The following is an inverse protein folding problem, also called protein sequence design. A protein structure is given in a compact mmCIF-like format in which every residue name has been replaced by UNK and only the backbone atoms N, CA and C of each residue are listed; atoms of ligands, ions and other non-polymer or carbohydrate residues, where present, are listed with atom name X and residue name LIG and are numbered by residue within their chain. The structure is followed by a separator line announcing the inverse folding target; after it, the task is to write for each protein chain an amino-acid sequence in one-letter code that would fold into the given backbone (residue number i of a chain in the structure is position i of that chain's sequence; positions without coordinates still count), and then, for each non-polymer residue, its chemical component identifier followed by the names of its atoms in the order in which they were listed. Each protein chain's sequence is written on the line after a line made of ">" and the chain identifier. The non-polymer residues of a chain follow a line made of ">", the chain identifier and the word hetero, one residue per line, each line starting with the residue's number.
data_IF_495768350633
#
_entry.id   IF_495768350633
#
_cell.length_a   1.000
_cell.length_b   1.000
_cell.length_c   1.000
_cell.angle_alpha   90.00
_cell.angle_beta   90.00
_cell.angle_gamma   90.00
#
_symmetry.space_group_name_H-M   'P 1'
#
loop_
_entity.id
_entity.type
_entity.pdbx_description
1 polymer ?
#
# COMPACT_ATOMS: atom_id res chain seq x y z
N UNK A 1 1.36 11.10 4.83
CA UNK A 1 2.62 10.65 4.04
C UNK A 1 2.96 9.47 3.86
N UNK A 2 4.09 9.19 2.35
CA UNK A 2 4.30 7.75 2.27
C UNK A 2 6.29 8.25 2.11
N UNK A 3 6.41 7.20 1.49
CA UNK A 3 8.06 6.83 1.63
C UNK A 3 7.89 5.28 0.40
N UNK A 4 8.93 5.40 0.08
CA UNK A 4 9.15 4.34 -1.23
C UNK A 4 9.79 3.20 0.29
N UNK A 5 9.57 1.62 -0.66
CA UNK A 5 9.88 0.52 0.47
C UNK A 5 11.60 0.80 0.15
N UNK A 6 12.01 1.48 -0.71
CA UNK A 6 13.69 0.94 -0.77
C UNK A 6 14.64 2.65 -0.59
N UNK A 7 13.85 3.47 0.09
CA UNK A 7 14.37 4.73 0.21
C UNK A 7 15.03 4.73 2.22
N UNK A 8 15.87 5.43 2.59
CA UNK A 8 16.45 5.27 3.97
C UNK A 8 15.51 5.06 5.01
N UNK A 9 14.52 5.81 4.96
CA UNK A 9 13.16 5.45 5.95
C UNK A 9 12.28 4.16 5.60
N UNK A 10 12.05 4.20 4.55
CA UNK A 10 11.71 2.88 4.24
C UNK A 10 12.56 1.61 4.84
N UNK A 11 13.30 1.61 4.66
CA UNK A 11 13.89 0.27 5.07
C UNK A 11 14.44 0.61 6.09
N UNK A 12 14.51 1.56 7.42
CA UNK A 12 14.51 1.62 8.95
C UNK A 12 13.01 1.44 9.57
N UNK A 13 11.76 1.32 8.61
CA UNK A 13 10.93 1.10 9.41
C UNK A 13 10.79 -0.51 9.03
N UNK A 14 10.91 -0.82 7.57
CA UNK A 14 10.91 -2.76 7.51
C UNK A 14 11.93 -3.73 8.30
N UNK A 15 13.30 -2.83 8.86
CA UNK A 15 14.09 -3.62 9.58
C UNK A 15 13.73 -3.55 10.42
N UNK A 16 12.61 -2.45 11.56
CA UNK A 16 12.64 -2.50 12.61
C UNK A 16 11.36 -3.99 13.22
N UNK A 17 10.57 -3.80 11.67
CA UNK A 17 9.33 -4.57 12.21
C UNK A 17 9.52 -6.21 11.12
N UNK A 18 11.21 -6.69 10.54
CA UNK A 18 11.46 -7.57 10.50
C UNK A 18 11.31 -8.15 9.16
N UNK A 19 10.43 -7.30 8.55
CA UNK A 19 9.74 -7.15 7.18
C UNK A 19 10.78 -7.87 5.77
N UNK A 20 10.69 -8.97 5.09
CA UNK A 20 10.95 -9.49 3.95
C UNK A 20 10.11 -8.58 2.84
N UNK A 21 11.28 -7.85 2.07
CA UNK A 21 10.78 -7.08 1.23
C UNK A 21 10.45 -7.96 -0.31
N UNK A 22 11.48 -8.96 0.04
CA UNK A 22 11.56 -10.28 -1.55
C UNK A 22 10.06 -10.75 -1.54
N UNK A 23 9.32 -10.95 -0.53
CA UNK A 23 7.66 -11.25 -0.35
C UNK A 23 7.27 -9.96 -0.24
N UNK A 24 7.10 -8.79 -0.56
CA UNK A 24 6.12 -7.72 -0.76
C UNK A 24 6.19 -7.22 -1.88
N UNK A 25 5.09 -7.46 -2.65
CA UNK A 25 4.39 -6.68 -3.72
C UNK A 25 3.38 -5.55 -3.19
N UNK A 26 2.98 -5.62 -2.28
CA UNK A 26 1.81 -4.52 -1.92
C UNK A 26 2.22 -3.45 -1.29
N UNK A 27 1.37 -2.60 -0.99
CA UNK A 27 1.30 -1.26 -0.25
C UNK A 27 1.74 -2.06 1.48
N UNK A 28 2.05 -1.08 2.24
CA UNK A 28 2.39 -1.18 3.66
C UNK A 28 1.96 0.01 4.20
N UNK A 29 0.87 -0.35 5.09
CA UNK A 29 0.13 0.81 5.68
C UNK A 29 1.14 0.52 7.35
N UNK A 30 1.60 1.67 7.55
CA UNK A 30 2.57 1.82 9.26
C UNK A 30 1.40 2.75 9.78
N UNK A 31 1.46 2.41 11.05
CA UNK A 31 0.59 3.02 12.07
C UNK A 31 1.61 2.87 13.12
N UNK A 32 2.23 3.85 14.26
CA UNK A 32 2.65 3.61 15.43
C UNK A 32 2.03 2.72 16.64
N UNK A 33 0.81 2.55 16.71
CA UNK A 33 -0.43 1.94 17.53
C UNK A 33 -0.10 0.54 17.28
N UNK A 34 -0.67 -0.06 16.11
CA UNK A 34 -1.00 -1.14 15.67
C UNK A 34 -0.26 -1.64 14.95
N UNK A 35 1.13 -1.28 14.35
CA UNK A 35 2.09 -1.97 13.46
C UNK A 35 1.91 -1.68 12.41
N UNK A 36 2.29 -2.79 11.44
CA UNK A 36 2.31 -2.88 9.65
C UNK A 36 0.91 -3.81 9.40
N UNK A 37 -0.05 -3.32 8.03
CA UNK A 37 -0.57 -3.82 7.73
C UNK A 37 -0.42 -4.10 6.45
N UNK A 38 -0.76 -4.97 5.39
CA UNK A 38 -0.73 -5.02 4.21
C UNK A 38 -1.90 -6.10 3.57
N UNK A 39 -1.24 -6.01 2.04
CA UNK A 39 -2.45 -6.59 1.21
C UNK A 39 -4.08 -5.81 1.35
N UNK A 40 -4.96 -6.67 1.39
CA UNK A 40 -6.51 -5.79 1.34
C UNK A 40 -6.61 -4.87 2.81
N UNK A 41 -5.95 -5.44 3.73
CA UNK A 41 -6.12 -4.65 5.41
C UNK A 41 -5.55 -3.61 4.93
N UNK A 42 -4.44 -3.42 4.47
CA UNK A 42 -3.77 -2.07 4.32
C UNK A 42 -4.76 -1.29 3.26
N UNK A 43 -5.17 -1.81 2.33
CA UNK A 43 -5.82 -1.08 1.13
C UNK A 43 -6.91 -0.61 1.56
N UNK A 44 -7.75 -1.43 1.97
CA UNK A 44 -9.28 -1.23 3.04
C UNK A 44 -9.28 -0.25 4.14
N UNK A 45 -8.69 -0.08 5.17
CA UNK A 45 -8.17 0.68 6.08
C UNK A 45 -7.60 1.77 5.29
N UNK A 46 -6.84 2.13 4.22
CA UNK A 46 -6.21 3.39 3.36
C UNK A 46 -7.73 4.45 2.71
N UNK A 47 -8.83 3.34 2.07
CA UNK A 47 -9.78 3.53 1.36
C UNK A 47 -11.05 4.38 3.04
N UNK A 48 -10.60 3.77 4.19
CA UNK A 48 -11.84 4.36 5.02
C UNK A 48 -11.24 5.73 5.49
N UNK A 49 -10.01 6.34 5.29
CA UNK A 49 -9.60 7.60 5.39
C UNK A 49 -9.64 8.32 4.00
N UNK A 50 -10.24 7.80 2.66
CA UNK A 50 -10.50 8.62 1.80
C UNK A 50 -11.86 9.21 2.18
N UNK A 51 -11.99 10.07 1.04
CA UNK A 51 -13.20 10.82 1.20
C UNK A 51 -14.69 9.97 0.54
N UNK A 52 -15.95 10.34 0.66
CA UNK A 52 -16.83 9.51 -0.42
C UNK A 52 -16.37 9.91 -1.79
N UNK A 53 -17.08 8.47 -2.58
CA UNK A 53 -17.44 7.85 -1.91
C UNK A 53 -16.75 6.38 -1.63
N UNK A 54 -15.36 6.32 -1.58
CA UNK A 54 -14.19 5.67 -1.68
C UNK A 54 -13.86 4.86 -0.40
N UNK A 55 -14.37 5.28 0.85
CA UNK A 55 -15.25 5.30 2.10
C UNK A 55 -15.62 4.19 2.45
N UNK A 56 -16.64 4.00 1.55
CA UNK A 56 -17.81 2.69 1.64
C UNK A 56 -16.91 1.57 1.32
N UNK A 57 -16.16 1.40 0.83
CA UNK A 57 -15.17 -0.20 0.74
C UNK A 57 -15.15 -0.70 1.70
N UNK A 58 -14.98 0.76 2.95
CA UNK A 58 -14.78 -0.50 4.38
C UNK A 58 -15.89 -1.24 4.58
N UNK A 59 -17.12 -1.63 4.01
CA UNK A 59 -18.33 -2.79 4.18
C UNK A 59 -17.53 -4.02 3.67
N UNK A 60 -16.38 -4.45 2.88
CA UNK A 60 -15.68 -4.98 2.33
C UNK A 60 -14.69 -5.78 3.31
N UNK A 61 -14.60 -5.19 5.07
CA UNK A 61 -14.07 -5.49 6.24
C UNK A 61 -14.98 -6.95 6.53
N UNK A 62 -16.20 -6.81 6.16
CA UNK A 62 -17.07 -8.07 6.38
C UNK A 62 -16.57 -9.88 5.76
N UNK A 63 -15.93 -9.18 4.66
CA UNK A 63 -15.38 -10.51 3.69
C UNK A 63 -13.78 -11.14 4.23
N UNK A 64 -14.37 -12.60 5.08
CA UNK A 64 -12.84 -13.19 5.67
C UNK A 64 -11.83 -12.56 4.82
N UNK A 65 -10.33 -12.19 5.74
CA UNK A 65 -9.40 -12.05 4.60
C UNK A 65 -8.53 -12.89 3.73
N UNK A 66 -8.61 -14.26 4.03
CA UNK A 66 -7.97 -15.10 3.24
C UNK A 66 -8.60 -15.17 1.78
N UNK A 67 -9.98 -14.55 1.58
CA UNK A 67 -10.80 -14.36 0.34
C UNK A 67 -10.60 -12.75 -0.48
N UNK A 68 -10.54 -11.98 0.52
CA UNK A 68 -9.97 -10.41 0.27
C UNK A 68 -8.80 -10.64 -0.49
N UNK A 69 -7.59 -11.58 1.00
CA UNK A 69 -6.72 -11.62 -0.06
C UNK A 69 -5.74 -12.71 -1.06
N UNK A 70 -6.69 -13.52 -1.25
CA UNK A 70 -6.96 -13.91 -2.45
C UNK A 70 -7.37 -13.56 -3.67
N UNK A 71 -8.14 -12.45 -3.53
CA UNK A 71 -8.70 -11.54 -4.67
C UNK A 71 -7.32 -10.13 -4.91
N UNK A 72 -7.28 -9.76 -3.77
CA UNK A 72 -5.61 -8.48 -4.15
C UNK A 72 -4.57 -9.24 -4.67
N UNK A 73 -4.40 -10.53 -4.42
CA UNK A 73 -3.10 -11.32 -5.41
C UNK A 73 -3.57 -11.58 -6.43
N UNK A 74 -4.57 -11.76 -6.90
CA UNK A 74 -5.19 -11.99 -8.26
C UNK A 74 -5.42 -10.29 -8.99
N UNK A 75 -5.23 -9.79 -8.71
CA UNK A 75 -5.25 -7.98 -8.48
C UNK A 75 -3.71 -7.97 -9.08
N UNK A 76 -2.81 -8.28 -8.40
CA UNK A 76 -1.24 -7.78 -7.90
C UNK A 76 -0.88 -8.32 -9.23
N UNK A 77 -1.07 -9.80 -9.48
CA UNK A 77 -0.72 -10.18 -10.26
C UNK A 77 -0.87 -10.07 -12.04
N UNK A 78 -2.02 -9.57 -11.84
CA UNK A 78 -2.81 -9.12 -12.97
C UNK A 78 -2.18 -7.80 -13.92
N UNK A 79 -2.09 -6.80 -12.55
CA UNK A 79 -2.33 -5.24 -12.78
C UNK A 79 -1.51 -4.58 -13.86
N UNK A 80 -0.05 -4.87 -14.53
CA UNK A 80 0.74 -5.12 -15.45
C UNK A 80 0.23 -5.37 -16.67
N UNK A 81 -0.72 -6.49 -16.58
CA UNK A 81 -1.60 -7.12 -17.85
C UNK A 81 -2.74 -6.20 -18.06
N UNK A 82 -3.32 -5.38 -17.33
CA UNK A 82 -4.82 -4.98 -17.23
C UNK A 82 -4.25 -3.41 -17.62
N UNK A 83 -2.94 -2.94 -16.92
CA UNK A 83 -3.02 -1.62 -17.06
C UNK A 83 -1.77 -0.92 -17.59
N UNK A 84 -1.16 -2.00 -17.99
CA UNK A 84 0.24 -1.58 -18.64
C UNK A 84 1.34 -1.18 -17.34
N UNK A 85 2.77 -1.51 -18.15
CA UNK A 85 3.85 -0.46 -17.14
C UNK A 85 3.81 1.16 -17.61
N UNK A 86 3.96 2.24 -16.64
CA UNK A 86 4.51 3.17 -17.21
C UNK A 86 6.79 3.40 -17.60
N UNK A 87 6.56 3.46 -18.80
CA UNK A 87 7.72 3.28 -19.23
C UNK A 87 8.89 4.47 -18.92
N UNK A 88 8.17 5.20 -18.11
CA UNK A 88 8.82 6.87 -17.47
C UNK A 88 8.55 6.92 -16.01
N UNK A 89 9.77 7.15 -15.50
CA UNK A 89 9.05 8.08 -14.20
C UNK A 89 8.99 9.40 -14.22
N UNK A 90 7.64 9.29 -13.44
CA UNK A 90 7.58 11.00 -13.21
C UNK A 90 8.01 11.86 -12.28
N UNK A 91 8.56 12.83 -12.52
CA UNK A 91 8.81 13.58 -11.84
C UNK A 91 8.12 14.45 -10.61
N UNK A 92 8.23 13.97 -9.38
CA UNK A 92 7.07 14.55 -8.45
C UNK A 92 7.42 16.19 -8.69
N UNK A 93 5.82 16.82 -8.38
CA UNK A 93 5.42 18.51 -7.96
C UNK A 93 6.20 18.43 -6.77
N UNK A 94 6.92 19.68 -6.47
CA UNK A 94 7.03 20.27 -4.93
C UNK A 94 6.09 19.93 -3.91
N UNK A 95 4.95 19.90 -4.54
CA UNK A 95 3.78 19.75 -3.32
C UNK A 95 3.95 18.07 -3.19
N UNK A 96 3.88 17.27 -4.36
CA UNK A 96 4.20 16.10 -3.92
C UNK A 96 5.22 15.20 -3.31
N UNK A 97 6.32 16.11 -3.57
CA UNK A 97 7.54 16.07 -2.81
C UNK A 97 7.31 16.41 -1.22
N UNK A 98 6.40 17.15 -1.03
CA UNK A 98 6.46 17.48 0.54
C UNK A 98 5.59 16.50 1.21
N UNK A 99 5.07 15.41 0.88
CA UNK A 99 4.47 14.07 1.01
C UNK A 99 5.30 13.17 1.60
N UNK A 100 6.10 12.83 0.65
CA UNK A 100 7.62 12.25 1.03
C UNK A 100 8.18 12.34 1.85
N UNK A 101 8.34 11.13 2.92
CA UNK A 101 9.31 11.09 4.17
C UNK A 101 11.05 11.44 3.84
N UNK A 102 11.11 11.64 2.87
CA UNK A 102 12.56 11.72 2.47
C UNK A 102 13.04 13.31 1.35
#
# INVERSE_FOLDING_TARGET
>A
MFTALQSDTGKQILNQYKIDTAKIDSILLYTPEKGINYKSTAALKVATSLGFPVNLMAIFFIVPTFIRNWVYDFIAKNRYKWYGKKESCMIPTPELKNRFLD
#
